data_IF_969792060639
#
_entry.id   IF_969792060639
#
_cell.length_a   1.000
_cell.length_b   1.000
_cell.length_c   1.000
_cell.angle_alpha   90.00
_cell.angle_beta   90.00
_cell.angle_gamma   90.00
#
_symmetry.space_group_name_H-M   'P 1'
#
loop_
_entity.id
_entity.type
_entity.pdbx_description
1 polymer ?
#
# COMPACT_ATOMS: atom_id res chain seq x y z
N UNK A 1 -30.41 -7.35 14.70
CA UNK A 1 -29.69 -6.02 15.68
C UNK A 1 -27.96 -6.66 16.01
N UNK A 2 -28.35 -7.71 16.45
CA UNK A 2 -26.58 -8.69 16.68
C UNK A 2 -26.11 -9.15 15.37
N UNK A 3 -26.48 -9.16 14.32
CA UNK A 3 -25.66 -9.78 13.34
C UNK A 3 -25.42 -8.69 12.58
N UNK A 4 -25.95 -7.89 12.44
CA UNK A 4 -25.10 -6.28 12.09
C UNK A 4 -23.64 -5.87 12.70
N UNK A 5 -23.90 -5.79 13.79
CA UNK A 5 -22.96 -5.69 14.76
C UNK A 5 -21.39 -7.06 14.75
N UNK A 6 -22.46 -7.98 14.87
CA UNK A 6 -20.70 -9.16 14.13
C UNK A 6 -20.44 -9.14 13.07
N UNK A 7 -21.08 -8.44 12.21
CA UNK A 7 -20.88 -8.50 10.84
C UNK A 7 -20.10 -6.97 10.23
N UNK A 8 -20.11 -6.33 11.01
CA UNK A 8 -19.17 -5.35 10.97
C UNK A 8 -17.94 -5.67 11.69
N UNK A 9 -17.45 -6.34 12.60
CA UNK A 9 -16.65 -6.59 13.35
C UNK A 9 -15.77 -7.15 12.77
N UNK A 10 -16.26 -8.27 12.39
CA UNK A 10 -16.04 -9.42 11.22
C UNK A 10 -15.29 -8.81 10.15
N UNK A 11 -15.66 -7.76 9.47
CA UNK A 11 -15.37 -7.11 7.99
C UNK A 11 -14.01 -6.08 9.01
N UNK A 12 -14.05 -5.97 9.95
CA UNK A 12 -12.90 -5.02 10.76
C UNK A 12 -11.70 -5.57 10.60
N UNK A 13 -11.79 -7.11 10.98
CA UNK A 13 -10.47 -8.46 11.11
C UNK A 13 -10.40 -8.82 9.77
N UNK A 14 -10.99 -8.57 9.00
CA UNK A 14 -10.19 -9.22 7.30
C UNK A 14 -9.65 -8.39 6.62
N UNK A 15 -9.77 -7.06 7.06
CA UNK A 15 -9.35 -5.72 6.56
C UNK A 15 -7.83 -5.86 7.05
N UNK A 16 -7.85 -6.24 8.31
CA UNK A 16 -5.84 -6.47 9.32
C UNK A 16 -5.38 -7.42 8.55
N UNK A 17 -6.11 -8.30 8.84
CA UNK A 17 -5.23 -9.46 7.63
C UNK A 17 -4.91 -9.63 6.43
N UNK A 18 -4.92 -8.36 5.82
CA UNK A 18 -4.45 -7.88 4.42
C UNK A 18 -3.11 -7.51 4.48
N UNK A 19 -1.76 -8.48 4.23
CA UNK A 19 -0.79 -8.48 3.91
C UNK A 19 -0.06 -7.78 2.68
N UNK A 20 -0.52 -6.51 3.48
CA UNK A 20 0.49 -5.44 2.46
C UNK A 20 1.75 -5.67 1.87
N UNK A 21 2.03 -5.59 0.69
CA UNK A 21 3.47 -5.30 0.23
C UNK A 21 4.13 -4.85 1.69
N UNK A 22 5.45 -4.31 1.82
CA UNK A 22 6.58 -3.48 2.61
C UNK A 22 7.12 -2.64 1.51
N UNK A 23 7.22 -1.38 1.82
CA UNK A 23 7.82 -0.22 1.36
C UNK A 23 9.08 -0.91 1.01
N UNK A 24 9.71 -2.20 1.11
CA UNK A 24 10.98 -2.05 0.32
C UNK A 24 10.56 -3.54 -1.10
N UNK A 25 10.01 -4.32 -0.45
CA UNK A 25 9.14 -5.09 -1.42
C UNK A 25 8.70 -4.04 -2.81
N UNK A 26 7.70 -3.14 -2.43
CA UNK A 26 7.11 -2.40 -3.93
C UNK A 26 8.69 -1.33 -4.23
N UNK A 27 9.41 -1.23 -3.28
CA UNK A 27 11.01 -0.63 -4.39
C UNK A 27 11.42 -1.64 -4.95
N UNK A 28 11.29 -3.22 -4.80
CA UNK A 28 11.62 -4.66 -5.29
C UNK A 28 11.13 -4.43 -6.96
N UNK A 29 9.48 -4.46 -7.00
CA UNK A 29 8.60 -4.81 -7.57
C UNK A 29 8.76 -3.70 -8.97
N UNK A 30 9.26 -2.34 -8.44
CA UNK A 30 9.24 -1.15 -8.95
C UNK A 30 10.34 -1.58 -10.05
N UNK A 31 11.43 -2.00 -9.04
CA UNK A 31 12.98 -2.13 -9.80
C UNK A 31 12.74 -3.12 -10.86
N UNK A 32 12.06 -4.39 -10.37
CA UNK A 32 11.84 -5.43 -11.52
C UNK A 32 10.76 -5.23 -12.54
N UNK A 33 10.28 -4.11 -13.04
CA UNK A 33 9.02 -3.63 -13.60
C UNK A 33 7.79 -4.72 -13.47
N UNK A 34 7.14 -5.19 -12.12
CA UNK A 34 6.25 -5.82 -11.57
C UNK A 34 5.04 -4.93 -12.23
N UNK A 35 5.41 -3.32 -11.22
CA UNK A 35 4.49 -2.64 -10.91
C UNK A 35 4.99 -1.57 -11.66
N UNK A 36 3.55 -0.39 -11.91
CA UNK A 36 4.20 0.98 -12.49
C UNK A 36 4.36 2.41 -11.59
N UNK A 37 4.35 3.28 -11.99
CA UNK A 37 4.62 4.54 -11.09
C UNK A 37 3.61 4.84 -10.42
N UNK A 38 2.74 4.47 -11.01
CA UNK A 38 1.13 5.06 -10.23
C UNK A 38 0.62 3.94 -9.34
N UNK A 39 0.82 2.85 -9.45
CA UNK A 39 0.69 1.87 -8.54
C UNK A 39 1.47 2.09 -7.40
N UNK A 40 2.86 1.85 -7.77
CA UNK A 40 3.59 2.63 -6.35
C UNK A 40 3.22 3.48 -6.00
N UNK A 41 2.84 4.52 -6.54
CA UNK A 41 1.99 5.81 -5.49
C UNK A 41 0.90 5.60 -5.09
N UNK A 42 0.15 4.81 -5.14
CA UNK A 42 -1.28 3.96 -4.78
C UNK A 42 -0.81 3.64 -3.45
N UNK A 43 0.24 2.44 -3.66
CA UNK A 43 0.26 1.47 -2.75
C UNK A 43 0.89 2.34 -1.58
N UNK A 44 1.92 2.63 -1.74
CA UNK A 44 2.38 3.67 -0.48
C UNK A 44 1.36 4.80 0.21
N UNK A 45 0.62 5.29 -0.50
CA UNK A 45 -0.26 5.72 -0.24
C UNK A 45 -0.97 5.21 0.84
N UNK A 46 -1.31 3.73 0.72
CA UNK A 46 -2.30 3.23 1.46
C UNK A 46 -1.46 2.30 2.36
N UNK A 47 -0.05 2.37 2.18
CA UNK A 47 0.95 2.08 3.35
C UNK A 47 0.53 3.25 4.15
N UNK A 48 0.31 4.74 3.92
CA UNK A 48 0.14 5.89 5.04
C UNK A 48 1.52 6.90 5.20
N UNK A 49 2.00 6.21 3.85
CA UNK A 49 3.05 7.19 3.36
C UNK A 49 2.75 8.57 2.64
N UNK A 50 2.92 10.12 3.25
CA UNK A 50 2.94 11.28 2.98
C UNK A 50 3.32 11.31 1.42
N UNK A 51 2.87 12.42 1.00
CA UNK A 51 3.01 12.50 -0.43
C UNK A 51 4.35 13.19 -1.04
N UNK A 52 4.72 13.67 -0.09
CA UNK A 52 6.16 14.27 0.43
C UNK A 52 7.06 13.00 0.50
N UNK A 53 7.30 12.19 1.21
CA UNK A 53 7.86 11.02 1.42
C UNK A 53 8.18 9.99 0.10
N UNK A 54 6.80 9.67 -0.33
CA UNK A 54 6.23 8.64 -1.65
C UNK A 54 7.04 10.04 -2.92
N UNK A 55 7.35 11.02 -3.28
CA UNK A 55 7.94 11.41 -3.93
C UNK A 55 9.79 11.50 -3.91
N UNK A 56 10.38 11.31 -2.81
CA UNK A 56 11.34 11.01 -2.06
C UNK A 56 12.07 9.56 -2.68
N UNK A 57 11.06 8.53 -2.46
CA UNK A 57 11.47 7.44 -2.62
C UNK A 57 11.38 7.25 -4.24
N UNK A 58 10.35 7.55 -5.00
CA UNK A 58 10.02 8.11 -6.72
C UNK A 58 11.74 8.15 -7.24
N UNK A 59 12.02 9.43 -6.36
CA UNK A 59 13.10 10.47 -6.81
C UNK A 59 14.48 9.10 -6.86
N UNK A 60 14.44 8.20 -5.58
CA UNK A 60 15.18 7.31 -5.43
C UNK A 60 15.51 6.17 -6.59
N UNK A 61 13.89 5.92 -6.86
CA UNK A 61 13.95 4.92 -8.17
C UNK A 61 14.28 5.35 -9.68
N UNK A 62 14.71 6.41 -9.15
CA UNK A 62 14.89 6.88 -10.88
C UNK A 62 13.68 7.41 -11.76
N UNK A 63 12.68 7.69 -10.86
CA UNK A 63 11.45 8.16 -11.39
C UNK A 63 11.33 9.52 -11.84
N UNK A 64 11.17 9.79 -12.90
CA UNK A 64 11.41 11.44 -13.47
C UNK A 64 9.89 11.56 -13.36
#
# INVERSE_FOLDING_TARGET
>A
EQIEVLMEEWNIDKIQDLKFPSKTDLDKFFKAKVIDVNTYKTEMTNLGYSMRYISWYAKLLGIK
#
